data_IF_235209465238
#
_entry.id   IF_235209465238
#
_cell.length_a   1.000
_cell.length_b   1.000
_cell.length_c   1.000
_cell.angle_alpha   90.00
_cell.angle_beta   90.00
_cell.angle_gamma   90.00
#
_symmetry.space_group_name_H-M   'P 1'
#
loop_
_entity.id
_entity.type
_entity.pdbx_description
1 polymer ?
#
# COMPACT_ATOMS: atom_id res chain seq x y z
N UNK A 1 29.74 66.60 6.12
CA UNK A 1 28.84 65.70 6.45
C UNK A 1 28.12 66.75 5.39
N UNK A 2 27.55 65.80 4.27
CA UNK A 2 26.07 64.99 4.24
C UNK A 2 25.20 65.83 3.25
N UNK A 3 24.93 65.60 2.03
CA UNK A 3 24.71 64.88 0.65
C UNK A 3 23.90 65.68 -0.28
N UNK A 4 24.46 65.19 -1.96
CA UNK A 4 23.73 65.52 -2.28
C UNK A 4 22.73 64.77 -3.12
N UNK A 5 21.37 65.28 -2.83
CA UNK A 5 19.95 64.72 -3.51
C UNK A 5 19.61 65.04 -5.16
N UNK A 6 20.01 64.46 -5.62
CA UNK A 6 18.71 63.61 -6.94
C UNK A 6 18.14 65.11 -7.63
N UNK A 7 18.75 65.06 -9.03
CA UNK A 7 17.93 64.82 -10.07
C UNK A 7 18.18 64.31 -11.26
N UNK A 8 17.58 63.11 -11.61
CA UNK A 8 17.62 62.57 -13.12
C UNK A 8 16.32 62.25 -13.55
N UNK A 9 15.64 62.36 -14.64
CA UNK A 9 14.58 62.49 -15.39
C UNK A 9 14.36 61.31 -16.15
N UNK A 10 13.31 61.30 -16.26
CA UNK A 10 12.41 60.33 -17.23
C UNK A 10 12.50 58.61 -16.84
N UNK A 11 11.70 57.69 -17.18
CA UNK A 11 10.49 57.79 -17.73
C UNK A 11 9.50 56.38 -17.79
N UNK A 12 8.10 55.98 -17.91
CA UNK A 12 7.08 55.47 -18.14
C UNK A 12 7.21 54.28 -17.30
N UNK A 13 6.66 53.89 -16.22
CA UNK A 13 5.61 52.59 -16.32
C UNK A 13 5.02 52.27 -16.85
N UNK A 14 5.28 50.86 -17.23
CA UNK A 14 4.72 49.78 -17.93
C UNK A 14 4.27 48.24 -17.12
N UNK A 15 3.81 48.01 -16.35
CA UNK A 15 4.06 47.02 -16.04
C UNK A 15 3.18 45.37 -16.74
N UNK A 16 3.98 45.26 -17.06
CA UNK A 16 3.27 43.63 -17.38
C UNK A 16 4.00 42.18 -16.66
N UNK A 17 2.57 41.65 -16.59
CA UNK A 17 2.96 40.44 -15.59
C UNK A 17 3.72 39.45 -16.61
N UNK A 18 4.72 38.74 -16.29
CA UNK A 18 5.50 37.87 -17.28
C UNK A 18 4.06 36.33 -16.96
N UNK A 19 3.50 36.08 -18.02
CA UNK A 19 3.03 35.06 -18.43
C UNK A 19 4.16 33.93 -17.99
N UNK A 20 4.20 32.70 -17.32
CA UNK A 20 4.73 31.69 -17.91
C UNK A 20 4.50 30.68 -18.71
N UNK A 21 4.60 30.79 -20.16
CA UNK A 21 4.94 29.93 -21.36
C UNK A 21 5.56 29.00 -20.85
N UNK A 22 5.16 27.56 -21.27
CA UNK A 22 5.55 26.15 -21.16
C UNK A 22 6.38 25.83 -22.62
N UNK A 23 7.20 24.75 -22.46
CA UNK A 23 8.13 24.91 -23.50
C UNK A 23 7.26 24.35 -24.57
N UNK A 24 7.69 24.81 -25.76
CA UNK A 24 6.76 24.55 -27.55
C UNK A 24 7.86 23.98 -28.25
N UNK A 25 7.18 22.69 -28.46
CA UNK A 25 7.88 21.65 -29.22
C UNK A 25 6.82 21.33 -30.13
N UNK A 26 6.60 21.53 -31.49
CA UNK A 26 5.90 21.00 -32.48
C UNK A 26 4.70 21.72 -32.71
N UNK A 27 4.17 22.44 -32.51
CA UNK A 27 2.83 23.33 -32.79
C UNK A 27 1.77 22.76 -32.16
N UNK A 28 2.29 21.61 -30.93
CA UNK A 28 1.02 21.45 -30.58
C UNK A 28 0.74 22.07 -28.90
N UNK A 29 -0.47 22.44 -28.98
CA UNK A 29 -0.08 23.48 -27.02
C UNK A 29 -0.93 22.23 -26.69
N UNK A 30 0.71 21.26 -25.83
CA UNK A 30 -0.15 20.90 -24.63
C UNK A 30 -0.60 21.35 -23.17
N UNK A 31 -1.84 21.24 -22.62
CA UNK A 31 -2.70 21.82 -21.54
C UNK A 31 -1.38 21.64 -20.46
N UNK A 32 -1.19 23.06 -20.06
CA UNK A 32 -0.45 23.22 -18.66
C UNK A 32 -0.01 22.23 -17.68
N UNK A 33 0.20 20.43 -17.98
CA UNK A 33 0.38 19.78 -16.77
C UNK A 33 0.69 20.13 -15.76
N UNK A 34 0.18 20.47 -14.60
CA UNK A 34 0.74 20.65 -13.15
C UNK A 34 1.72 19.79 -12.50
N UNK A 35 2.72 19.68 -13.30
CA UNK A 35 3.79 18.46 -12.64
C UNK A 35 5.17 19.69 -11.65
N UNK A 36 5.34 19.56 -10.66
CA UNK A 36 6.23 19.98 -9.86
C UNK A 36 7.43 18.71 -9.95
N UNK A 37 8.44 19.32 -10.80
CA UNK A 37 9.36 18.60 -11.45
C UNK A 37 10.62 18.36 -10.15
N UNK A 38 10.27 19.41 -9.09
CA UNK A 38 11.26 19.43 -8.25
C UNK A 38 10.49 18.03 -7.69
N UNK A 39 9.56 18.09 -7.36
CA UNK A 39 8.81 16.76 -6.46
C UNK A 39 8.69 15.44 -7.49
N UNK A 40 8.65 15.49 -8.98
CA UNK A 40 8.88 14.19 -9.52
C UNK A 40 10.17 13.77 -9.39
N UNK A 41 11.00 14.85 -9.07
CA UNK A 41 12.58 14.64 -9.44
C UNK A 41 12.95 13.63 -7.42
N UNK A 42 12.53 14.69 -6.87
CA UNK A 42 12.20 14.22 -4.88
C UNK A 42 12.08 12.86 -5.26
N UNK A 43 11.23 12.52 -5.97
CA UNK A 43 10.06 10.84 -5.53
C UNK A 43 10.77 9.78 -6.56
N UNK A 44 11.47 10.39 -7.58
CA UNK A 44 12.05 9.35 -8.12
C UNK A 44 13.69 9.46 -7.37
N UNK A 45 14.34 9.85 -6.82
CA UNK A 45 15.41 9.91 -6.21
C UNK A 45 14.95 9.30 -4.79
N UNK A 46 13.42 8.97 -4.24
CA UNK A 46 13.61 8.30 -2.98
C UNK A 46 13.34 7.13 -3.41
N UNK A 47 12.25 6.85 -4.82
CA UNK A 47 11.88 5.43 -5.56
C UNK A 47 13.46 4.46 -5.37
N UNK A 48 14.31 5.48 -6.04
CA UNK A 48 15.61 4.88 -6.24
C UNK A 48 16.35 4.94 -4.98
N UNK A 49 16.44 5.42 -4.33
CA UNK A 49 16.76 5.22 -2.75
C UNK A 49 16.45 4.33 -2.08
N UNK A 50 15.10 3.84 -1.88
CA UNK A 50 14.64 3.00 -1.24
C UNK A 50 14.95 1.38 -2.16
N UNK A 51 14.69 1.67 -3.26
CA UNK A 51 15.37 0.36 -3.88
C UNK A 51 16.85 0.29 -3.83
N UNK A 52 17.85 0.83 -4.12
CA UNK A 52 19.23 1.00 -4.32
C UNK A 52 19.76 0.66 -2.67
N UNK A 53 19.42 1.44 -1.84
CA UNK A 53 19.51 1.46 -0.04
C UNK A 53 18.88 0.54 0.42
N UNK A 54 18.05 -0.40 -0.02
CA UNK A 54 18.01 -1.99 0.35
C UNK A 54 18.68 -2.82 0.67
N UNK A 55 18.68 -3.58 2.00
CA UNK A 55 19.50 -4.67 2.26
C UNK A 55 20.02 -5.53 1.11
N UNK A 56 19.24 -5.96 0.40
CA UNK A 56 18.74 -6.78 -0.86
C UNK A 56 18.11 -6.32 -2.28
N UNK A 57 18.40 -4.86 -2.82
CA UNK A 57 18.12 -4.48 -3.93
C UNK A 57 17.76 -5.46 -5.55
N UNK A 58 18.27 -6.28 -5.60
CA UNK A 58 18.09 -7.71 -6.38
C UNK A 58 16.43 -8.36 -6.39
N UNK A 59 16.05 -8.42 -4.88
CA UNK A 59 15.02 -8.80 -4.62
C UNK A 59 14.14 -7.82 -4.51
N UNK A 60 14.40 -6.58 -3.97
CA UNK A 60 13.18 -5.60 -4.40
C UNK A 60 12.96 -5.17 -5.98
N UNK A 61 13.94 -5.29 -6.76
CA UNK A 61 13.33 -5.20 -8.18
C UNK A 61 12.94 -6.69 -9.08
N UNK A 62 13.15 -7.88 -8.10
CA UNK A 62 11.93 -8.70 -8.40
C UNK A 62 10.95 -8.73 -7.96
N UNK A 63 10.32 -8.22 -7.06
CA UNK A 63 9.38 -7.65 -6.44
C UNK A 63 8.23 -7.05 -6.99
N UNK A 64 9.28 -6.08 -7.88
CA UNK A 64 8.43 -4.78 -8.53
C UNK A 64 8.29 -6.06 -9.82
N UNK A 65 9.13 -6.53 -10.47
CA UNK A 65 8.69 -7.10 -11.83
C UNK A 65 7.29 -8.05 -11.57
N UNK A 66 7.27 -8.58 -10.34
CA UNK A 66 6.25 -9.50 -10.76
C UNK A 66 5.42 -8.74 -9.79
N UNK A 67 5.22 -8.04 -9.39
CA UNK A 67 3.84 -7.16 -9.34
C UNK A 67 3.27 -6.50 -10.34
N UNK A 68 4.23 -6.05 -11.66
CA UNK A 68 4.09 -5.79 -12.71
C UNK A 68 3.24 -7.18 -13.78
N UNK A 69 4.21 -8.18 -13.64
CA UNK A 69 3.92 -9.64 -14.19
C UNK A 69 2.39 -10.13 -13.41
N UNK A 70 2.05 -10.26 -12.36
CA UNK A 70 0.89 -10.32 -11.55
C UNK A 70 -0.32 -9.20 -12.25
N UNK A 71 -0.01 -7.94 -11.87
CA UNK A 71 -0.49 -6.60 -12.26
C UNK A 71 -1.78 -7.23 -13.76
N UNK A 72 -0.44 -7.93 -14.79
CA UNK A 72 -0.97 -7.86 -16.54
C UNK A 72 -1.70 -9.30 -16.73
N UNK A 73 -1.10 -9.83 -15.43
CA UNK A 73 -2.14 -11.49 -15.63
C UNK A 73 -3.29 -11.14 -15.00
N UNK A 74 -3.87 -10.36 -14.08
CA UNK A 74 -4.87 -10.61 -13.48
C UNK A 74 -5.88 -9.42 -14.53
N UNK A 75 -5.49 -8.37 -15.14
CA UNK A 75 -5.80 -7.54 -16.00
C UNK A 75 -6.49 -8.38 -17.40
N UNK A 76 -5.29 -9.63 -18.19
CA UNK A 76 -5.34 -10.32 -18.49
C UNK A 76 -6.70 -11.12 -19.05
N UNK A 77 -7.05 -11.93 -17.89
CA UNK A 77 -8.13 -12.28 -17.04
C UNK A 77 -9.63 -11.85 -17.32
N UNK A 78 -9.38 -10.57 -16.90
CA UNK A 78 -10.60 -9.96 -16.36
C UNK A 78 -11.14 -9.41 -17.56
N UNK A 79 -10.35 -8.70 -18.90
CA UNK A 79 -10.43 -8.86 -20.48
C UNK A 79 -10.77 -10.17 -21.18
N UNK A 80 -10.58 -11.44 -20.91
CA UNK A 80 -10.91 -12.89 -21.63
C UNK A 80 -12.19 -12.82 -20.78
N UNK A 81 -12.20 -12.88 -19.33
CA UNK A 81 -14.07 -12.87 -18.94
C UNK A 81 -15.02 -11.50 -19.38
N UNK A 82 -14.21 -10.85 -20.06
CA UNK A 82 -15.73 -9.78 -20.17
C UNK A 82 -15.80 -8.63 -19.24
N UNK A 83 -14.78 -8.78 -17.68
CA UNK A 83 -15.03 -8.46 -16.43
C UNK A 83 -14.25 -6.32 -17.30
N UNK A 84 -13.62 -6.75 -17.90
CA UNK A 84 -12.93 -5.03 -18.39
C UNK A 84 -13.68 -4.47 -19.32
N UNK A 85 -14.52 -5.19 -19.94
CA UNK A 85 -15.55 -4.36 -20.77
C UNK A 85 -16.70 -3.93 -20.19
N UNK A 86 -16.93 -4.28 -18.90
CA UNK A 86 -18.20 -4.32 -18.24
C UNK A 86 -17.13 -2.78 -16.91
N UNK A 87 -15.75 -2.63 -16.68
CA UNK A 87 -15.75 -1.96 -16.17
C UNK A 87 -15.23 -0.65 -16.83
N UNK A 88 -15.17 -0.49 -18.31
CA UNK A 88 -15.08 0.29 -19.38
C UNK A 88 -16.26 1.04 -19.76
N UNK A 89 -17.18 0.11 -19.77
CA UNK A 89 -18.82 1.00 -19.99
C UNK A 89 -18.94 1.36 -18.49
N UNK A 90 -18.86 1.38 -17.38
CA UNK A 90 -19.17 1.19 -16.04
C UNK A 90 -18.26 3.34 -15.82
N UNK A 91 -16.86 2.91 -15.91
CA UNK A 91 -16.46 4.24 -16.60
C UNK A 91 -16.51 5.55 -17.27
N UNK A 92 -16.88 5.08 -18.48
CA UNK A 92 -17.40 5.55 -20.02
C UNK A 92 -18.37 6.22 -19.25
N UNK A 93 -19.80 5.62 -18.49
CA UNK A 93 -21.30 6.06 -17.92
C UNK A 93 -20.87 7.09 -16.83
N UNK A 94 -20.09 6.89 -15.85
CA UNK A 94 -20.04 7.83 -14.79
C UNK A 94 -19.01 9.37 -15.43
N UNK A 95 -18.47 9.22 -16.58
CA UNK A 95 -17.59 10.25 -17.25
C UNK A 95 -18.52 11.00 -18.08
N UNK A 96 -19.70 10.45 -18.60
CA UNK A 96 -20.51 10.79 -18.96
C UNK A 96 -21.45 11.92 -18.45
N UNK A 97 -21.87 11.13 -17.42
CA UNK A 97 -22.43 11.76 -16.12
C UNK A 97 -21.83 12.70 -15.79
N UNK A 98 -20.72 12.69 -15.17
CA UNK A 98 -19.35 13.94 -14.62
C UNK A 98 -20.06 14.82 -15.89
N UNK A 99 -20.12 15.23 -16.91
CA UNK A 99 -19.87 16.08 -17.78
C UNK A 99 -21.06 16.58 -18.54
N UNK A 100 -22.38 15.74 -17.70
CA UNK A 100 -23.73 16.58 -17.80
C UNK A 100 -24.09 16.94 -16.85
N UNK A 101 -23.66 16.66 -15.61
CA UNK A 101 -23.62 17.74 -14.31
C UNK A 101 -23.29 18.88 -14.57
N UNK A 102 -21.54 19.10 -15.11
CA UNK A 102 -20.89 20.17 -14.90
C UNK A 102 -21.84 21.27 -16.48
N UNK A 103 -22.23 20.33 -16.95
CA UNK A 103 -22.68 21.58 -18.12
C UNK A 103 -24.41 22.04 -17.96
N UNK A 104 -25.29 21.54 -16.89
CA UNK A 104 -26.34 21.93 -16.41
C UNK A 104 -26.11 22.86 -15.08
N UNK A 105 -25.22 22.92 -14.57
CA UNK A 105 -25.03 23.17 -13.08
C UNK A 105 -25.99 23.58 -12.12
N UNK A 106 -26.53 21.80 -12.16
CA UNK A 106 -27.21 21.69 -11.18
C UNK A 106 -26.18 20.93 -9.68
N UNK A 107 -27.20 21.49 -8.52
CA UNK A 107 -26.68 21.17 -7.32
C UNK A 107 -26.67 19.68 -6.91
N UNK A 108 -25.89 18.78 -6.45
CA UNK A 108 -25.44 17.80 -6.08
C UNK A 108 -26.26 16.52 -5.52
N UNK A 109 -28.07 17.41 -4.77
CA UNK A 109 -28.99 16.80 -4.06
C UNK A 109 -29.46 15.61 -5.24
N UNK A 110 -29.57 15.74 -6.36
CA UNK A 110 -30.80 14.92 -7.18
C UNK A 110 -30.18 13.54 -7.50
N UNK A 111 -28.65 13.24 -7.29
CA UNK A 111 -28.24 12.28 -8.51
C UNK A 111 -28.59 10.76 -7.77
N UNK A 112 -29.63 10.71 -7.08
CA UNK A 112 -29.68 9.61 -5.84
C UNK A 112 -29.62 7.96 -6.20
N UNK A 113 -29.41 7.58 -7.28
CA UNK A 113 -29.92 6.19 -7.14
C UNK A 113 -29.35 5.45 -8.77
N UNK A 114 -29.24 5.40 -9.85
CA UNK A 114 -28.19 5.54 -10.61
C UNK A 114 -26.89 5.77 -11.03
N UNK A 115 -26.78 7.24 -10.41
CA UNK A 115 -25.16 7.26 -10.46
C UNK A 115 -24.35 6.81 -8.96
N UNK A 116 -25.30 6.16 -8.20
CA UNK A 116 -24.73 5.40 -7.03
C UNK A 116 -24.72 3.92 -7.15
N UNK A 117 -25.61 3.32 -8.19
CA UNK A 117 -25.56 2.26 -8.67
C UNK A 117 -24.18 1.92 -9.30
N UNK A 118 -24.17 2.48 -10.40
CA UNK A 118 -23.34 2.45 -11.24
C UNK A 118 -21.80 2.62 -10.90
N UNK A 119 -21.54 3.80 -9.74
CA UNK A 119 -20.27 3.59 -9.28
C UNK A 119 -20.29 2.64 -8.12
N UNK A 120 -21.37 2.32 -7.95
CA UNK A 120 -21.18 1.02 -6.36
C UNK A 120 -20.85 -0.82 -7.07
N UNK A 121 -21.55 -0.96 -8.31
CA UNK A 121 -20.89 -1.66 -9.26
C UNK A 121 -19.45 -1.65 -10.01
N UNK A 122 -19.28 -0.57 -10.28
CA UNK A 122 -17.79 -0.39 -10.63
C UNK A 122 -16.78 -0.69 -9.72
N UNK A 123 -17.54 0.25 -8.29
CA UNK A 123 -16.28 0.02 -7.38
C UNK A 123 -16.15 -1.61 -6.89
N UNK A 124 -17.39 -2.43 -6.78
CA UNK A 124 -17.45 -3.94 -6.19
C UNK A 124 -16.77 -4.60 -7.42
N UNK A 125 -16.57 -4.08 -9.09
CA UNK A 125 -15.36 -4.90 -9.84
C UNK A 125 -13.96 -4.24 -9.46
N UNK A 126 -13.94 -3.11 -9.57
CA UNK A 126 -12.96 -2.76 -9.18
C UNK A 126 -11.72 -3.49 -7.82
N UNK A 127 -12.82 -3.79 -6.79
CA UNK A 127 -12.27 -4.43 -5.23
C UNK A 127 -12.14 -5.45 -5.72
N UNK A 128 -12.91 -6.41 -6.85
CA UNK A 128 -12.66 -7.72 -7.04
C UNK A 128 -11.18 -7.58 -7.50
N UNK A 129 -10.94 -7.28 -8.30
CA UNK A 129 -9.82 -7.36 -9.26
C UNK A 129 -8.59 -6.81 -8.37
N UNK A 130 -8.38 -6.42 -7.18
CA UNK A 130 -7.54 -5.75 -6.13
C UNK A 130 -7.40 -6.84 -5.45
N UNK A 131 -8.25 -7.43 -5.03
CA UNK A 131 -8.68 -8.85 -4.04
C UNK A 131 -7.57 -9.55 -4.58
N UNK A 132 -8.35 -10.01 -6.06
CA UNK A 132 -6.94 -11.18 -6.53
C UNK A 132 -5.56 -10.94 -6.92
N UNK A 133 -5.54 -9.47 -7.27
CA UNK A 133 -4.49 -9.58 -7.24
C UNK A 133 -3.52 -9.23 -5.59
N UNK A 134 -4.39 -8.86 -5.00
CA UNK A 134 -3.31 -9.06 -3.22
C UNK A 134 -3.32 -10.64 -3.37
N UNK A 135 -4.33 -11.71 -3.74
CA UNK A 135 -4.36 -12.74 -3.27
C UNK A 135 -2.98 -13.01 -4.21
N UNK A 136 -2.68 -13.33 -5.36
CA UNK A 136 -1.57 -13.46 -6.42
C UNK A 136 -0.64 -13.00 -6.05
N UNK A 137 -0.17 -11.85 -5.15
CA UNK A 137 0.87 -11.15 -4.80
C UNK A 137 1.53 -11.63 -3.61
N UNK A 138 0.51 -12.17 -2.87
CA UNK A 138 0.52 -13.18 -1.67
C UNK A 138 0.73 -12.57 -0.18
N UNK A 139 1.81 -12.83 0.70
CA UNK A 139 1.96 -12.00 2.71
C UNK A 139 1.75 -11.00 2.61
N UNK A 140 2.42 -9.85 1.86
CA UNK A 140 1.69 -8.58 2.45
C UNK A 140 0.56 -7.51 1.57
N UNK A 141 0.37 -8.58 0.64
CA UNK A 141 -0.77 -7.53 -0.03
C UNK A 141 -1.65 -8.54 0.57
N UNK A 142 -1.75 -9.50 1.03
CA UNK A 142 -3.14 -10.18 1.72
C UNK A 142 -3.08 -9.34 3.10
N UNK A 143 -2.14 -9.09 3.71
CA UNK A 143 -1.88 -8.23 5.31
C UNK A 143 -2.63 -7.00 5.05
N UNK A 144 -2.63 -6.07 3.50
CA UNK A 144 -3.11 -4.85 3.39
C UNK A 144 -4.58 -5.21 3.31
N UNK A 145 -5.05 -6.18 2.51
CA UNK A 145 -6.22 -6.70 2.45
C UNK A 145 -7.05 -6.77 3.81
N UNK A 146 -6.25 -7.49 4.97
CA UNK A 146 -6.82 -7.54 6.29
C UNK A 146 -6.82 -6.35 6.84
N UNK A 147 -5.89 -5.20 6.66
CA UNK A 147 -6.27 -3.62 6.64
C UNK A 147 -7.07 -3.42 6.24
N UNK A 148 -7.11 -3.14 5.28
CA UNK A 148 -8.53 -2.51 4.51
C UNK A 148 -9.96 -3.49 5.30
N UNK A 149 -9.97 -4.41 5.29
CA UNK A 149 -11.52 -5.46 5.48
C UNK A 149 -12.07 -4.79 7.24
N UNK A 150 -10.88 -4.64 7.85
CA UNK A 150 -10.65 -4.53 9.36
C UNK A 150 -11.21 -2.55 9.67
N UNK A 151 -11.00 -1.72 8.62
CA UNK A 151 -10.60 -0.12 8.46
C UNK A 151 -12.24 0.68 8.03
N UNK A 152 -13.38 -0.12 8.95
CA UNK A 152 -14.80 0.31 8.24
C UNK A 152 -14.88 1.61 8.09
N UNK A 153 -14.03 2.91 8.80
CA UNK A 153 -14.20 4.66 8.59
C UNK A 153 -13.70 4.64 7.50
N UNK A 154 -12.72 4.43 6.94
CA UNK A 154 -11.24 4.69 6.17
C UNK A 154 -11.65 4.25 4.53
N UNK A 155 -12.89 3.06 4.27
CA UNK A 155 -13.06 2.41 2.90
C UNK A 155 -15.00 2.62 2.64
N UNK A 156 -15.02 2.74 1.41
CA UNK A 156 -16.63 2.50 1.06
C UNK A 156 -16.52 0.69 1.98
N UNK A 157 -18.21 0.48 1.73
CA UNK A 157 -18.57 -0.75 2.30
C UNK A 157 -18.13 -2.19 1.41
N UNK A 158 -18.52 -1.38 -0.02
CA UNK A 158 -18.58 -2.37 -1.36
C UNK A 158 -16.98 -2.76 -1.19
N UNK A 159 -15.84 -2.32 -1.05
CA UNK A 159 -14.47 -2.50 -0.59
C UNK A 159 -14.28 -3.30 0.47
N UNK A 160 -14.56 -2.93 1.68
CA UNK A 160 -14.38 -3.18 2.88
C UNK A 160 -14.99 -5.10 2.76
N UNK A 161 -16.36 -5.09 2.32
CA UNK A 161 -17.08 -6.78 1.76
C UNK A 161 -16.11 -7.47 1.12
N UNK A 162 -16.16 -6.99 -0.14
CA UNK A 162 -14.66 -7.40 -1.15
C UNK A 162 -13.52 -8.34 -0.12
N UNK A 163 -13.11 -7.47 0.54
CA UNK A 163 -11.65 -7.67 1.28
C UNK A 163 -12.29 -8.46 2.61
N UNK A 164 -13.18 -9.09 2.92
CA UNK A 164 -13.43 -9.71 4.44
C UNK A 164 -12.76 -11.31 3.76
N UNK A 165 -13.18 -11.60 2.51
CA UNK A 165 -11.87 -12.57 2.22
C UNK A 165 -9.99 -13.14 2.17
N UNK A 166 -9.87 -11.63 2.60
CA UNK A 166 -8.68 -11.44 3.20
C UNK A 166 -7.94 -12.26 4.70
N UNK A 167 -9.33 -12.47 5.27
CA UNK A 167 -9.20 -12.76 6.92
C UNK A 167 -9.01 -13.97 6.99
N UNK A 168 -9.02 -15.10 5.73
CA UNK A 168 -9.20 -16.29 5.49
C UNK A 168 -7.95 -17.20 6.11
N UNK A 169 -7.77 -18.13 6.82
CA UNK A 169 -6.59 -18.42 7.11
C UNK A 169 -5.24 -18.86 6.40
N UNK A 170 -4.05 -18.51 6.83
CA UNK A 170 -2.75 -18.47 6.35
C UNK A 170 -2.43 -19.71 6.25
N UNK A 171 -1.68 -20.76 4.98
CA UNK A 171 -1.30 -22.30 5.38
C UNK A 171 0.03 -21.95 6.22
N UNK A 172 0.18 -22.96 6.90
CA UNK A 172 1.61 -22.83 8.09
C UNK A 172 2.39 -22.86 7.06
N UNK A 173 3.72 -23.07 7.40
CA UNK A 173 4.96 -22.94 6.84
C UNK A 173 5.96 -24.43 7.80
N UNK A 174 6.23 -25.05 6.71
CA UNK A 174 7.19 -26.38 6.94
C UNK A 174 7.81 -25.96 8.99
N UNK A 175 7.53 -27.02 9.64
CA UNK A 175 8.24 -26.59 10.88
C UNK A 175 10.19 -27.26 10.81
N UNK A 176 10.29 -27.91 9.74
CA UNK A 176 11.43 -28.32 9.38
C UNK A 176 12.24 -28.05 8.49
N UNK A 177 11.91 -27.58 8.00
CA UNK A 177 12.79 -26.59 6.83
C UNK A 177 12.62 -25.18 7.09
N UNK A 178 11.42 -24.57 7.96
CA UNK A 178 11.62 -23.22 8.52
C UNK A 178 11.52 -22.63 9.62
N UNK A 179 10.52 -22.93 10.20
CA UNK A 179 10.18 -22.70 12.03
C UNK A 179 11.15 -23.09 12.98
N UNK A 180 11.59 -24.23 12.79
CA UNK A 180 12.74 -24.61 13.92
C UNK A 180 13.99 -24.13 13.44
N UNK A 181 14.35 -23.38 12.47
CA UNK A 181 15.53 -22.88 11.68
C UNK A 181 15.21 -21.51 12.54
N UNK A 182 14.34 -20.48 12.53
CA UNK A 182 14.17 -19.51 13.12
C UNK A 182 14.34 -19.62 15.03
N UNK A 183 13.21 -20.26 14.94
CA UNK A 183 13.72 -20.96 16.86
C UNK A 183 15.23 -20.98 17.21
N UNK A 184 15.69 -22.06 16.63
CA UNK A 184 16.98 -21.73 17.27
C UNK A 184 18.22 -20.81 16.95
N UNK A 185 17.75 -19.80 15.70
CA UNK A 185 18.72 -18.84 15.79
C UNK A 185 18.49 -17.70 16.82
N UNK A 186 17.25 -17.41 17.17
CA UNK A 186 16.63 -16.27 17.87
C UNK A 186 16.91 -16.80 19.59
N UNK A 187 17.12 -18.22 19.65
CA UNK A 187 16.81 -19.04 20.78
C UNK A 187 18.59 -19.23 21.18
N UNK A 188 19.70 -19.09 20.38
CA UNK A 188 20.93 -19.25 20.18
C UNK A 188 21.30 -20.41 20.39
N UNK A 189 20.92 -21.77 19.08
CA UNK A 189 20.81 -22.88 18.43
C UNK A 189 20.22 -23.71 19.10
N UNK A 190 20.31 -25.52 18.34
CA UNK A 190 19.67 -26.14 18.45
C UNK A 190 19.67 -26.83 20.35
N UNK A 191 20.95 -26.69 20.54
CA UNK A 191 21.13 -27.16 21.77
C UNK A 191 20.81 -26.18 23.54
N UNK A 192 20.76 -25.33 23.13
CA UNK A 192 19.90 -24.57 24.34
C UNK A 192 18.94 -24.48 23.85
N UNK A 193 17.39 -24.48 22.47
CA UNK A 193 16.04 -24.84 22.92
C UNK A 193 16.15 -26.25 23.61
N UNK A 194 17.12 -27.02 23.07
CA UNK A 194 16.83 -28.61 23.61
C UNK A 194 17.18 -28.45 25.29
N UNK A 195 17.35 -27.64 26.07
CA UNK A 195 17.87 -27.43 27.06
C UNK A 195 16.45 -26.62 27.82
N UNK A 196 15.67 -25.54 27.28
CA UNK A 196 14.69 -24.99 27.43
C UNK A 196 13.74 -25.74 27.35
N UNK A 197 13.36 -26.71 26.67
CA UNK A 197 11.62 -26.95 25.92
C UNK A 197 12.17 -28.66 26.09
N UNK A 198 11.50 -29.12 26.51
CA UNK A 198 11.33 -31.21 26.68
C UNK A 198 10.45 -31.22 25.25
N UNK A 199 9.65 -31.10 24.75
CA UNK A 199 8.80 -30.94 23.51
C UNK A 199 8.60 -29.61 22.64
N UNK A 200 8.40 -29.69 21.37
CA UNK A 200 7.64 -28.41 20.76
C UNK A 200 7.17 -29.25 19.63
N UNK A 201 6.02 -29.22 19.14
CA UNK A 201 5.37 -29.63 18.70
C UNK A 201 5.25 -29.17 17.26
N UNK A 202 5.53 -30.07 16.27
CA UNK A 202 5.76 -29.78 15.05
C UNK A 202 4.42 -29.19 14.42
N UNK A 203 3.28 -29.37 14.61
CA UNK A 203 1.99 -29.19 14.09
C UNK A 203 1.72 -28.14 14.59
N UNK A 204 1.52 -26.55 14.24
CA UNK A 204 1.08 -25.50 14.86
C UNK A 204 -0.84 -25.36 15.06
N UNK A 205 -0.73 -24.86 16.35
CA UNK A 205 -1.81 -24.53 16.93
C UNK A 205 -2.40 -23.81 15.70
N UNK A 206 -1.64 -22.60 14.91
CA UNK A 206 -2.66 -21.38 14.49
C UNK A 206 -1.54 -20.86 13.69
N UNK A 207 -2.02 -20.16 12.26
CA UNK A 207 -0.88 -19.64 11.46
C UNK A 207 -1.40 -18.81 11.37
N UNK A 208 -0.66 -17.35 11.58
CA UNK A 208 -1.07 -16.21 10.69
C UNK A 208 -0.12 -15.62 9.64
N UNK A 209 -0.75 -14.58 9.07
CA UNK A 209 0.07 -14.04 7.76
C UNK A 209 1.95 -13.30 8.79
N UNK A 210 1.99 -13.20 9.75
CA UNK A 210 3.33 -12.93 9.85
C UNK A 210 4.15 -14.31 10.84
N UNK A 211 3.25 -14.89 11.86
CA UNK A 211 4.00 -15.53 12.34
C UNK A 211 2.88 -16.82 13.11
N UNK A 212 3.74 -17.89 13.12
CA UNK A 212 2.72 -19.06 13.39
C UNK A 212 2.94 -19.58 14.64
N UNK A 213 2.43 -20.34 15.09
CA UNK A 213 2.30 -20.52 17.06
C UNK A 213 1.93 -22.21 17.02
N UNK A 214 2.89 -22.52 17.54
CA UNK A 214 2.80 -23.91 18.15
C UNK A 214 3.10 -24.30 19.90
N UNK A 215 2.64 -25.02 20.12
CA UNK A 215 2.58 -25.76 21.19
C UNK A 215 4.00 -26.25 21.84
N UNK A 216 4.23 -26.17 23.02
CA UNK A 216 5.43 -25.82 23.50
C UNK A 216 5.38 -26.68 25.05
N UNK A 217 6.65 -27.29 25.59
CA UNK A 217 6.39 -27.73 26.76
C UNK A 217 7.80 -27.46 27.72
N UNK A 218 7.69 -26.46 28.82
CA UNK A 218 9.30 -26.42 29.40
C UNK A 218 9.77 -27.43 29.76
N UNK A 219 11.23 -27.66 29.71
CA UNK A 219 11.91 -28.46 30.58
C UNK A 219 12.21 -28.52 31.85
N UNK A 220 12.18 -27.32 32.55
CA UNK A 220 12.54 -26.88 33.87
C UNK A 220 11.48 -27.25 34.75
N UNK A 221 10.12 -26.90 34.33
CA UNK A 221 8.59 -26.59 35.21
C UNK A 221 7.97 -27.84 34.78
N UNK A 222 7.91 -28.22 33.46
CA UNK A 222 6.99 -29.18 32.95
C UNK A 222 5.47 -28.48 32.41
N UNK A 223 5.93 -27.58 32.37
CA UNK A 223 4.27 -26.61 32.24
C UNK A 223 4.49 -25.89 30.96
N UNK A 224 3.13 -26.59 29.81
CA UNK A 224 2.65 -26.01 28.45
C UNK A 224 2.19 -24.84 28.17
N UNK A 225 3.66 -24.14 27.47
CA UNK A 225 3.69 -23.09 26.86
C UNK A 225 3.26 -22.89 25.36
N UNK A 226 3.14 -21.46 24.58
CA UNK A 226 2.82 -21.32 23.68
C UNK A 226 4.03 -20.84 22.49
N UNK A 227 4.61 -20.34 21.74
CA UNK A 227 5.55 -20.39 20.79
C UNK A 227 4.74 -19.59 19.45
N UNK A 228 4.78 -18.54 19.34
CA UNK A 228 5.02 -17.85 18.29
C UNK A 228 5.65 -17.08 18.04
N UNK A 229 6.35 -17.69 16.70
CA UNK A 229 7.68 -17.54 16.08
C UNK A 229 7.16 -16.79 14.67
N UNK A 230 7.27 -15.81 14.44
CA UNK A 230 7.94 -14.85 13.28
C UNK A 230 8.13 -15.67 12.17
N UNK A 231 7.52 -16.05 10.85
CA UNK A 231 7.78 -16.59 9.80
C UNK A 231 8.85 -15.64 9.21
N UNK A 232 10.25 -16.97 8.70
CA UNK A 232 11.46 -15.95 8.19
C UNK A 232 11.11 -15.03 6.95
N UNK A 233 12.11 -13.89 7.02
CA UNK A 233 11.89 -12.99 5.83
C UNK A 233 11.10 -11.84 5.61
N UNK A 234 9.79 -12.47 6.79
CA UNK A 234 8.80 -11.43 6.79
C UNK A 234 8.50 -10.30 6.79
N UNK A 235 9.53 -9.68 7.60
CA UNK A 235 9.71 -7.90 7.83
C UNK A 235 10.45 -7.48 6.90
N UNK A 236 11.05 -7.77 6.18
CA UNK A 236 11.87 -7.49 5.46
C UNK A 236 11.11 -7.61 4.22
N UNK A 237 10.36 -8.12 3.92
CA UNK A 237 9.94 -8.67 2.13
C UNK A 237 8.37 -8.09 2.72
N UNK A 238 7.56 -7.73 3.73
CA UNK A 238 6.71 -6.23 4.24
C UNK A 238 7.25 -5.02 4.01
N UNK A 239 8.35 -4.50 4.66
CA UNK A 239 9.21 -3.69 4.34
C UNK A 239 9.25 -3.24 2.93
N UNK A 240 10.03 -4.06 2.40
CA UNK A 240 10.09 -3.87 0.59
C UNK A 240 8.46 -3.71 -0.21
N UNK A 241 7.94 -4.31 0.03
CA UNK A 241 6.54 -4.38 -0.78
C UNK A 241 5.58 -2.98 0.14
N UNK A 242 5.69 -2.46 1.09
CA UNK A 242 4.85 -1.61 1.65
C UNK A 242 5.82 -0.18 1.32
N UNK A 243 7.10 0.01 1.27
CA UNK A 243 7.52 0.77 0.35
C UNK A 243 7.22 1.06 -1.02
N UNK A 244 7.25 -0.35 -1.93
CA UNK A 244 6.76 0.06 -3.31
C UNK A 244 5.70 0.62 -3.20
N UNK A 245 4.72 0.12 -2.16
CA UNK A 245 3.48 0.56 -2.52
C UNK A 245 3.19 2.18 -2.08
N UNK A 246 3.79 2.33 -1.30
CA UNK A 246 3.67 3.92 -0.65
C UNK A 246 4.58 4.47 -1.37
N UNK A 247 5.75 4.20 -2.27
CA UNK A 247 5.93 5.06 -3.52
C UNK A 247 4.67 5.30 -4.57
N UNK A 248 4.21 3.98 -5.11
CA UNK A 248 3.32 4.32 -6.02
C UNK A 248 2.23 5.40 -5.99
N UNK A 249 1.68 5.13 -4.54
CA UNK A 249 0.71 5.56 -4.07
C UNK A 249 1.42 7.59 -4.14
N UNK A 250 1.98 7.76 -3.77
CA UNK A 250 2.60 9.14 -3.49
C UNK A 250 3.03 10.06 -5.21
N UNK A 251 3.96 8.78 -6.22
CA UNK A 251 3.81 8.99 -7.70
C UNK A 251 2.71 8.98 -7.78
N UNK A 252 1.21 8.69 -7.90
CA UNK A 252 -0.38 9.53 -8.17
C UNK A 252 -0.39 10.21 -8.06
N UNK A 253 -0.37 10.75 -6.78
CA UNK A 253 -0.76 11.74 -5.73
C UNK A 253 0.42 12.80 -6.64
N UNK A 254 0.89 12.94 -6.61
CA UNK A 254 1.91 13.84 -7.34
C UNK A 254 1.51 14.34 -9.32
N UNK A 255 0.73 13.04 -9.79
CA UNK A 255 0.71 13.38 -11.05
C UNK A 255 -0.75 13.80 -11.27
N UNK A 256 -1.67 13.49 -10.07
CA UNK A 256 -2.67 14.28 -9.82
C UNK A 256 -3.20 14.51 -8.58
N UNK A 257 -2.79 16.22 -8.25
CA UNK A 257 -2.72 16.54 -6.81
C UNK A 257 -4.50 16.33 -6.42
N UNK A 258 -5.51 16.11 -7.36
CA UNK A 258 -6.90 15.94 -7.10
C UNK A 258 -7.42 14.84 -5.50
N UNK A 259 -6.47 13.28 -6.57
CA UNK A 259 -5.92 12.50 -5.77
C UNK A 259 -5.74 12.58 -4.26
N UNK A 260 -4.60 13.27 -3.99
CA UNK A 260 -4.40 13.76 -2.29
C UNK A 260 -5.06 14.16 -1.65
N UNK A 261 -6.11 15.32 -2.16
CA UNK A 261 -6.72 15.85 -1.85
C UNK A 261 -8.31 15.03 -1.38
N UNK A 262 -8.93 14.06 -2.29
CA UNK A 262 -9.85 13.34 -2.36
C UNK A 262 -10.05 11.83 -1.79
N UNK A 263 -8.48 11.33 -1.61
CA UNK A 263 -8.53 10.04 -1.26
C UNK A 263 -6.86 9.86 -0.03
N UNK A 264 -6.14 10.38 -0.10
CA UNK A 264 -5.02 10.61 1.15
C UNK A 264 -4.38 9.18 0.92
N UNK A 265 -4.29 8.58 -0.43
CA UNK A 265 -3.90 7.13 -0.60
C UNK A 265 -2.57 6.81 0.31
N UNK A 266 -1.74 7.73 0.10
CA UNK A 266 0.30 7.71 0.67
C UNK A 266 -0.19 7.91 2.39
N UNK A 267 -0.96 8.39 2.89
CA UNK A 267 -0.90 8.51 4.09
C UNK A 267 -1.76 7.54 5.23
N UNK A 268 -2.79 7.16 4.29
CA UNK A 268 -3.19 5.45 4.86
C UNK A 268 -2.22 4.38 4.53
N UNK A 269 -1.78 4.05 3.65
CA UNK A 269 -0.12 3.16 3.49
C UNK A 269 0.33 3.28 4.28
N UNK A 270 0.80 4.47 4.82
CA UNK A 270 2.31 5.16 5.82
C UNK A 270 1.26 4.45 7.22
N UNK A 271 0.53 4.58 7.64
CA UNK A 271 -0.05 4.27 8.40
C UNK A 271 -0.75 2.39 8.52
N UNK A 272 -1.35 2.31 7.49
CA UNK A 272 -1.03 0.27 7.27
C UNK A 272 0.46 0.05 7.44
N UNK A 273 1.83 1.11 6.98
CA UNK A 273 2.93 0.32 7.27
C UNK A 273 3.39 0.45 8.73
N UNK A 274 2.88 1.28 9.33
CA UNK A 274 3.17 1.59 10.80
C UNK A 274 2.33 0.44 11.63
N UNK A 275 1.24 0.05 11.30
CA UNK A 275 0.52 -0.92 11.68
C UNK A 275 0.83 -2.27 11.55
N UNK A 276 1.40 -2.88 10.02
CA UNK A 276 1.75 -4.08 10.19
C UNK A 276 3.07 -4.40 10.25
N UNK A 277 3.93 -3.24 10.07
CA UNK A 277 5.49 -3.50 10.59
C UNK A 277 5.45 -3.88 12.50
N UNK A 278 4.90 -3.21 13.48
CA UNK A 278 4.32 -2.88 14.12
C UNK A 278 4.28 -4.67 15.02
N UNK A 279 3.53 -4.86 13.96
CA UNK A 279 3.26 -7.03 14.50
C UNK A 279 4.07 -7.82 14.45
N UNK A 280 5.02 -7.59 12.87
CA UNK A 280 6.23 -8.41 13.09
C UNK A 280 7.52 -8.00 14.41
N UNK A 281 7.36 -6.96 15.46
CA UNK A 281 8.12 -6.96 16.74
C UNK A 281 7.33 -8.00 18.07
N UNK A 282 7.54 -9.35 17.80
CA UNK A 282 7.02 -9.65 18.77
C UNK A 282 7.26 -9.32 20.77
N UNK A 283 8.43 -8.87 20.88
CA UNK A 283 8.85 -8.48 22.20
C UNK A 283 8.08 -7.11 22.53
N UNK A 284 7.62 -6.38 21.48
CA UNK A 284 6.49 -4.95 21.52
C UNK A 284 5.21 -5.62 22.49
N UNK A 285 4.78 -6.71 21.26
CA UNK A 285 3.51 -7.53 21.53
C UNK A 285 3.71 -8.11 22.61
N UNK A 286 4.94 -8.79 23.56
CA UNK A 286 4.74 -8.94 24.73
C UNK A 286 4.38 -7.93 25.97
N UNK A 287 4.94 -7.09 25.42
CA UNK A 287 5.26 -5.96 26.47
C UNK A 287 3.66 -5.19 26.69
N UNK A 288 3.02 -5.10 25.50
CA UNK A 288 1.65 -4.66 25.22
C UNK A 288 0.66 -5.40 26.18
N UNK A 289 0.88 -6.85 25.89
CA UNK A 289 0.34 -7.94 26.49
C UNK A 289 0.23 -7.36 28.28
N UNK A 290 1.69 -7.39 29.01
CA UNK A 290 1.74 -7.12 30.26
C UNK A 290 1.31 -6.17 30.51
N UNK A 291 0.64 -4.92 30.08
CA UNK A 291 0.33 -4.03 30.01
C UNK A 291 -1.48 -4.39 30.08
N UNK A 292 -2.28 -4.99 29.68
CA UNK A 292 -3.17 -5.37 29.24
C UNK A 292 -3.50 -6.82 30.77
N UNK A 293 -3.12 -6.90 31.37
CA UNK A 293 -3.04 -8.33 32.49
C UNK A 293 -3.18 -7.69 33.59
#
# INVERSE_FOLDING_TARGET
AGGIANANSSSSSSSSSSKSNGPQFGGLVWPSFPWDLDAAGRLAQEAFTTVVEARDPLSGAKRVAQAVECGAQVLSEAITSGESQLLFDDAATALRQAVQEQQQGLPSSSASASSLAASDESVKRAAKLLRKFFEKMGGTYIKLGQFIASSPTLFPKAIIDEFQGCLDDVPPLSYREDIAKVIYEELGGESRVRTLFSKIEEEPLASASIAQVHRATLRSTGEEVVLKVCKPDVSEALRTDLDAVYLACRTLELLDPSVEQRLGLSGIIEDARKAILQETDLEQEARNVETFR
#
